data_IF_985634084562
#
_entry.id   IF_985634084562
#
_cell.length_a   1.000
_cell.length_b   1.000
_cell.length_c   1.000
_cell.angle_alpha   90.00
_cell.angle_beta   90.00
_cell.angle_gamma   90.00
#
_symmetry.space_group_name_H-M   'P 1'
#
loop_
_entity.id
_entity.type
_entity.pdbx_description
1 polymer ?
#
# COMPACT_ATOMS: atom_id res chain seq x y z
N UNK A 1 -22.15 5.81 7.06
CA UNK A 1 -20.84 4.96 6.87
C UNK A 1 -20.89 4.96 5.69
N UNK A 2 -20.54 5.22 4.98
CA UNK A 2 -20.58 4.84 2.87
C UNK A 2 -18.76 4.80 2.44
N UNK A 3 -17.92 4.75 3.93
CA UNK A 3 -16.39 4.85 3.15
C UNK A 3 -15.89 3.28 2.11
N UNK A 4 -16.91 2.43 2.39
CA UNK A 4 -17.07 1.05 2.34
C UNK A 4 -16.84 0.63 1.03
N UNK A 5 -17.31 1.39 -0.09
CA UNK A 5 -18.12 0.96 -1.31
C UNK A 5 -16.67 1.30 -2.75
N UNK A 6 -16.17 2.55 -2.61
CA UNK A 6 -15.03 2.65 -3.35
C UNK A 6 -13.06 1.66 -3.21
N UNK A 7 -13.42 1.29 -1.92
CA UNK A 7 -12.48 0.54 -1.27
C UNK A 7 -12.86 -1.14 -1.77
N UNK A 8 -13.38 -1.49 -1.89
CA UNK A 8 -14.22 -2.73 -2.70
C UNK A 8 -14.02 -2.42 -3.83
N UNK A 9 -13.67 -1.83 -4.58
CA UNK A 9 -13.72 -1.55 -6.23
C UNK A 9 -12.17 -1.71 -6.54
N UNK A 10 -11.25 -0.38 -5.29
CA UNK A 10 -9.85 -0.70 -5.81
C UNK A 10 -9.11 -1.65 -4.82
N UNK A 11 -9.26 -2.45 -3.88
CA UNK A 11 -8.38 -3.05 -3.34
C UNK A 11 -8.25 -2.43 -1.86
N UNK A 12 -6.96 -2.59 -1.57
CA UNK A 12 -6.36 -1.76 -0.63
C UNK A 12 -5.72 -0.21 -0.21
N UNK A 13 -6.72 0.22 0.70
CA UNK A 13 -6.43 2.00 1.00
C UNK A 13 -4.74 2.09 1.40
N UNK A 14 -4.43 3.39 0.98
CA UNK A 14 -2.99 4.08 1.45
C UNK A 14 -2.10 3.54 2.38
N UNK A 15 -3.32 3.59 3.58
CA UNK A 15 -2.48 3.24 5.24
C UNK A 15 -2.51 1.65 4.95
N UNK A 16 -3.37 1.02 4.45
CA UNK A 16 -3.43 -0.47 4.35
C UNK A 16 -2.01 -1.06 3.85
N UNK A 17 -2.03 -0.52 2.29
CA UNK A 17 -0.87 -0.57 1.60
C UNK A 17 0.58 -0.72 2.31
N UNK A 18 0.92 0.66 3.32
CA UNK A 18 1.91 0.85 4.48
C UNK A 18 2.00 0.05 5.49
N UNK A 19 0.98 -0.28 6.20
CA UNK A 19 0.59 -1.48 7.26
C UNK A 19 1.56 -2.75 6.51
N UNK A 20 0.99 -3.03 5.76
CA UNK A 20 1.61 -4.31 4.74
C UNK A 20 2.99 -4.38 4.54
N UNK A 21 2.93 -3.25 4.22
CA UNK A 21 4.87 -2.87 3.74
C UNK A 21 5.48 -3.18 4.44
N UNK A 22 5.45 -2.67 5.67
CA UNK A 22 6.11 -2.60 7.20
C UNK A 22 5.81 -3.90 8.04
N UNK A 23 4.87 -4.53 7.86
CA UNK A 23 4.71 -6.52 8.23
C UNK A 23 6.01 -7.30 6.93
N UNK A 24 5.73 -6.89 5.85
CA UNK A 24 6.52 -7.37 5.01
C UNK A 24 7.86 -7.48 4.82
N UNK A 25 8.34 -6.30 5.26
CA UNK A 25 10.20 -5.87 5.70
C UNK A 25 10.59 -6.70 7.09
N UNK A 26 9.43 -6.65 7.77
CA UNK A 26 9.77 -7.33 9.37
C UNK A 26 9.82 -8.86 9.03
N UNK A 27 8.84 -9.33 8.37
CA UNK A 27 9.18 -10.83 7.56
C UNK A 27 10.19 -11.09 6.75
N UNK A 28 10.81 -10.52 6.25
CA UNK A 28 11.83 -10.74 5.42
C UNK A 28 13.08 -10.38 5.86
N UNK A 29 13.32 -9.19 6.86
CA UNK A 29 14.55 -9.21 8.30
C UNK A 29 14.85 -10.18 9.29
N UNK A 30 13.82 -10.66 9.37
CA UNK A 30 13.12 -12.08 10.34
C UNK A 30 14.58 -13.21 9.42
N UNK A 31 13.80 -13.17 8.11
CA UNK A 31 14.53 -14.17 7.67
C UNK A 31 15.92 -13.89 7.20
N UNK A 32 16.07 -12.63 7.21
CA UNK A 32 17.64 -12.20 7.08
C UNK A 32 18.53 -12.84 8.03
N UNK A 33 17.98 -12.06 9.26
CA UNK A 33 18.69 -12.33 10.57
C UNK A 33 19.27 -13.87 10.82
N UNK A 34 17.98 -14.86 10.47
CA UNK A 34 18.64 -15.81 11.27
C UNK A 34 19.35 -16.11 10.33
N UNK A 35 19.70 -16.30 8.64
CA UNK A 35 21.22 -16.47 7.80
C UNK A 35 22.51 -15.49 8.30
N UNK A 36 22.12 -14.68 8.73
CA UNK A 36 23.04 -13.28 9.04
C UNK A 36 23.46 -13.69 10.70
N UNK A 37 22.95 -14.23 11.17
CA UNK A 37 23.15 -14.06 12.51
C UNK A 37 23.22 -12.14 13.34
N UNK A 38 22.80 -11.40 12.48
CA UNK A 38 22.37 -9.68 13.10
C UNK A 38 20.87 -9.61 13.59
N UNK A 39 20.43 -8.78 14.22
CA UNK A 39 19.04 -8.48 14.55
C UNK A 39 18.23 -8.24 13.68
N UNK A 40 17.25 -8.31 14.06
CA UNK A 40 16.09 -7.91 12.82
C UNK A 40 16.11 -6.17 12.67
N UNK A 41 16.10 -5.65 13.67
CA UNK A 41 16.62 -4.14 13.92
C UNK A 41 17.85 -3.75 12.91
N UNK A 42 18.49 -4.52 13.20
CA UNK A 42 19.72 -4.10 12.15
C UNK A 42 19.75 -4.39 10.81
N UNK A 43 18.96 -5.17 10.50
CA UNK A 43 18.99 -5.84 8.83
C UNK A 43 17.76 -5.04 8.74
N UNK A 44 16.65 -4.61 9.12
CA UNK A 44 16.21 -2.95 8.86
C UNK A 44 16.94 -1.47 8.11
N UNK A 45 18.07 -1.68 9.37
CA UNK A 45 18.64 -0.77 9.20
C UNK A 45 19.58 -0.70 7.83
N UNK A 46 19.98 -2.01 7.12
CA UNK A 46 20.78 -2.03 6.57
C UNK A 46 19.89 -1.32 5.00
N UNK A 47 21.57 -0.99 4.34
CA UNK A 47 20.99 -0.23 3.29
C UNK A 47 20.19 -0.95 1.99
N UNK A 48 20.63 -2.53 2.51
CA UNK A 48 19.19 -3.07 1.22
C UNK A 48 18.17 -3.25 1.66
N UNK A 49 17.63 -3.18 3.29
CA UNK A 49 16.05 -3.12 3.36
C UNK A 49 16.09 -1.20 3.49
N UNK A 50 16.37 -0.40 3.64
CA UNK A 50 16.34 0.91 3.05
C UNK A 50 16.22 1.76 1.76
N UNK A 51 16.87 0.40 0.70
CA UNK A 51 16.16 0.70 -0.92
C UNK A 51 15.21 0.11 -1.01
N UNK A 52 14.89 -0.92 -0.46
CA UNK A 52 13.57 -1.85 -0.73
C UNK A 52 12.59 -0.72 0.00
N UNK A 53 12.66 -0.51 1.57
CA UNK A 53 11.70 0.42 1.44
C UNK A 53 11.08 1.37 1.00
N UNK A 54 12.55 2.16 0.13
CA UNK A 54 12.11 3.43 -0.69
C UNK A 54 11.61 3.68 -1.71
N UNK A 55 12.10 2.57 -2.55
CA UNK A 55 11.49 1.64 -3.75
C UNK A 55 10.15 2.00 -3.17
N UNK A 56 8.84 0.63 -2.44
CA UNK A 56 8.12 0.15 -2.19
C UNK A 56 7.27 1.16 -1.70
N UNK A 57 7.80 1.80 -1.11
CA UNK A 57 7.04 3.31 -0.81
C UNK A 57 6.58 4.12 -2.29
N UNK A 58 7.83 4.39 -2.85
CA UNK A 58 7.54 4.87 -4.28
C UNK A 58 6.50 4.32 -4.97
N UNK A 59 6.63 2.52 -4.70
CA UNK A 59 5.04 1.91 -5.95
C UNK A 59 4.09 2.01 -5.12
N UNK A 60 3.53 2.80 -3.95
CA UNK A 60 2.37 2.79 -3.15
C UNK A 60 1.75 4.24 -3.90
N UNK A 61 2.38 5.09 -3.84
CA UNK A 61 2.78 6.46 -4.33
C UNK A 61 2.01 6.04 -5.83
N UNK A 62 2.75 5.46 -6.69
CA UNK A 62 2.24 5.29 -8.17
C UNK A 62 0.86 4.64 -8.56
N UNK A 63 0.89 3.69 -7.50
CA UNK A 63 -0.59 2.65 -7.71
C UNK A 63 -1.35 3.73 -6.40
N UNK A 64 -1.43 4.44 -5.77
CA UNK A 64 -2.49 5.68 -5.33
C UNK A 64 -3.43 6.30 -6.71
N UNK A 65 -1.58 7.00 -7.05
CA UNK A 65 -2.39 7.93 -8.54
C UNK A 65 -2.91 7.83 -9.77
N UNK A 66 -2.34 6.24 -9.80
CA UNK A 66 -3.01 5.15 -10.60
C UNK A 66 -4.35 5.35 -10.01
N UNK A 67 -5.07 4.68 -9.36
CA UNK A 67 -5.91 4.68 -8.73
C UNK A 67 -6.92 5.73 -8.51
N UNK A 68 -6.30 6.70 -8.68
CA UNK A 68 -7.28 8.07 -8.35
C UNK A 68 -7.33 8.77 -10.03
N UNK A 69 -6.69 8.07 -10.41
CA UNK A 69 -7.03 8.59 -12.29
C UNK A 69 -8.16 7.72 -12.99
N UNK A 70 -7.83 6.28 -12.67
CA UNK A 70 -8.86 5.32 -13.23
C UNK A 70 -10.26 5.79 -12.59
N UNK A 71 -10.25 5.61 -10.95
CA UNK A 71 -11.56 6.21 -10.25
C UNK A 71 -12.00 7.62 -10.70
N UNK A 72 -11.25 8.08 -11.57
CA UNK A 72 -11.95 9.42 -12.65
C UNK A 72 -12.29 8.99 -13.64
N UNK A 73 -11.79 8.32 -14.06
CA UNK A 73 -12.13 7.78 -15.60
C UNK A 73 -13.75 6.80 -15.25
N UNK A 74 -13.50 6.18 -14.51
CA UNK A 74 -14.80 5.58 -14.25
C UNK A 74 -16.04 6.35 -14.09
N UNK A 75 -15.88 6.91 -13.18
CA UNK A 75 -16.80 8.31 -12.38
C UNK A 75 -17.32 8.78 -13.80
N UNK A 76 -16.17 9.54 -14.84
CA UNK A 76 -16.92 10.45 -15.80
C UNK A 76 -17.39 9.14 -16.79
N UNK A 77 -17.20 8.12 -17.11
CA UNK A 77 -18.24 6.98 -17.77
C UNK A 77 -19.34 6.32 -17.29
N UNK A 78 -19.31 7.17 -16.35
CA UNK A 78 -20.70 6.36 -15.55
C UNK A 78 -20.82 5.27 -14.96
N UNK A 79 -20.00 4.10 -14.79
CA UNK A 79 -19.82 3.41 -14.73
C UNK A 79 -19.75 2.84 -12.52
N UNK A 80 -19.09 3.93 -12.03
CA UNK A 80 -19.08 4.73 -10.61
C UNK A 80 -20.64 5.39 -10.83
N UNK A 81 -20.94 5.32 -9.87
CA UNK A 81 -22.53 6.22 -9.61
C UNK A 81 -22.02 6.92 -8.54
N UNK A 82 -21.83 8.09 -7.81
CA UNK A 82 -21.72 8.90 -7.13
C UNK A 82 -23.46 8.67 -6.17
N UNK A 83 -23.49 7.56 -5.06
CA UNK A 83 -25.14 7.58 -4.16
C UNK A 83 -24.55 8.71 -3.93
N UNK A 84 -25.58 9.90 -3.84
CA UNK A 84 -26.11 11.16 -3.58
C UNK A 84 -27.51 10.24 -2.55
N UNK A 85 -27.01 10.64 -1.18
CA UNK A 85 -27.62 9.96 -0.06
C UNK A 85 -28.54 10.64 -0.40
N UNK A 86 -29.68 10.57 -0.87
CA UNK A 86 -31.45 10.66 -0.53
C UNK A 86 -31.83 10.84 0.97
N UNK A 87 -31.73 11.95 1.89
CA UNK A 87 -32.28 12.39 3.03
C UNK A 87 -33.48 11.50 3.12
#
# INVERSE_FOLDING_TARGET
>A
MSDGRIDQVLGMSETQLYTYLEELLREEAAEASAESGETIEEELESAGFAAVGAAATYAIKLIEANNAFITRQLLDAGVLNHEEEST
#
